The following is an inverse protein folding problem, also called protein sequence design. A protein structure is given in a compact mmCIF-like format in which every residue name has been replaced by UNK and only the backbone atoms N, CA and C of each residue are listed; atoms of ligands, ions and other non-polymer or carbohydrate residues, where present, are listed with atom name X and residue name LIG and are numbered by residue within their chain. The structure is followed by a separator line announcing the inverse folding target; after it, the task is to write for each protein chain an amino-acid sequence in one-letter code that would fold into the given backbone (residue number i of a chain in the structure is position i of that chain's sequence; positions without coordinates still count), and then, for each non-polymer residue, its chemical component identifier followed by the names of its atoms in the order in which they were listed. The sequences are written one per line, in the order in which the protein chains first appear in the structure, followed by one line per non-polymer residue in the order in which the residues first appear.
data_IF_102121988737
#
_entry.id   IF_102121988737
#
_cell.length_a   1.000
_cell.length_b   1.000
_cell.length_c   1.000
_cell.angle_alpha   90.00
_cell.angle_beta   90.00
_cell.angle_gamma   90.00
#
_symmetry.space_group_name_H-M   'P 1'
#
loop_
_entity.id
_entity.type
_entity.pdbx_description
1 polymer ?
#
# COMPACT_ATOMS: atom_id res chain seq x y z
N UNK A 1 -28.71 -5.53 -8.76
CA UNK A 1 -27.47 -5.66 -9.50
C UNK A 1 -26.74 -4.86 -8.98
N UNK A 2 -25.14 -5.59 -8.51
CA UNK A 2 -24.85 -4.55 -7.86
C UNK A 2 -23.61 -3.93 -8.43
N UNK A 3 -23.05 -2.34 -8.43
CA UNK A 3 -22.27 -1.88 -9.35
C UNK A 3 -20.73 -2.48 -8.89
N UNK A 4 -20.40 -3.86 -8.51
CA UNK A 4 -19.00 -4.35 -8.36
C UNK A 4 -18.26 -4.89 -9.28
N UNK A 5 -19.05 -5.17 -10.69
CA UNK A 5 -18.44 -6.57 -11.39
C UNK A 5 -17.04 -5.57 -12.65
N UNK A 6 -16.61 -4.24 -12.11
CA UNK A 6 -15.45 -3.76 -13.24
C UNK A 6 -14.21 -3.72 -12.48
N UNK A 7 -13.12 -4.80 -12.80
CA UNK A 7 -12.14 -5.02 -12.44
C UNK A 7 -11.37 -3.62 -12.03
N UNK A 8 -10.24 -3.75 -11.42
CA UNK A 8 -9.58 -2.40 -11.49
C UNK A 8 -8.95 -2.29 -12.69
N UNK A 9 -9.62 -0.98 -13.71
CA UNK A 9 -9.09 -0.58 -14.87
C UNK A 9 -7.54 -0.14 -14.70
N UNK A 10 -6.82 -0.43 -15.92
CA UNK A 10 -5.40 0.16 -15.44
C UNK A 10 -5.29 1.33 -16.51
N UNK A 11 -4.62 2.46 -15.60
CA UNK A 11 -5.22 3.80 -16.30
C UNK A 11 -4.13 3.92 -17.51
N UNK A 12 -3.46 3.23 -17.74
CA UNK A 12 -2.72 3.29 -19.36
C UNK A 12 -3.16 2.67 -20.24
N UNK A 13 -3.41 1.73 -19.92
CA UNK A 13 -4.28 0.59 -21.35
C UNK A 13 -5.86 0.64 -21.08
N UNK A 14 -6.50 1.03 -20.45
CA UNK A 14 -7.88 1.06 -20.19
C UNK A 14 -8.20 -0.31 -20.31
N UNK A 15 -7.74 -1.09 -20.29
CA UNK A 15 -8.03 -2.80 -20.11
C UNK A 15 -8.09 -3.21 -18.05
N UNK A 16 -9.03 -4.06 -17.76
CA UNK A 16 -8.89 -4.75 -16.84
C UNK A 16 -6.87 -5.62 -16.27
N UNK A 17 -7.42 -5.38 -14.86
CA UNK A 17 -6.15 -6.13 -13.86
C UNK A 17 -6.80 -7.05 -13.96
N UNK A 18 -6.60 -8.12 -14.16
CA UNK A 18 -7.46 -9.78 -13.89
C UNK A 18 -6.68 -10.18 -12.32
N UNK A 19 -5.47 -10.31 -12.57
CA UNK A 19 -4.91 -11.05 -11.57
C UNK A 19 -3.92 -10.01 -10.69
N UNK A 20 -3.67 -10.41 -9.55
CA UNK A 20 -2.89 -10.03 -8.49
C UNK A 20 -1.20 -9.99 -9.23
N UNK A 21 -0.86 -10.81 -9.91
CA UNK A 21 0.31 -11.00 -10.64
C UNK A 21 0.53 -9.65 -12.04
N UNK A 22 -0.85 -9.44 -12.34
CA UNK A 22 -0.36 -8.25 -13.56
C UNK A 22 -0.53 -6.98 -12.68
N UNK A 23 -0.94 -6.60 -11.22
CA UNK A 23 -0.97 -5.84 -10.66
C UNK A 23 0.53 -4.72 -9.82
N UNK A 24 0.81 -3.52 -10.62
CA UNK A 24 1.87 -2.87 -10.59
C UNK A 24 1.94 -2.29 -9.13
N UNK A 25 0.48 -1.66 -8.55
CA UNK A 25 -0.30 -1.26 -7.49
C UNK A 25 0.88 -2.26 -6.44
N UNK A 26 0.10 -3.30 -6.29
CA UNK A 26 0.45 -4.69 -5.39
C UNK A 26 1.94 -5.19 -5.30
N UNK A 27 2.45 -4.86 -6.28
CA UNK A 27 3.73 -5.51 -6.53
C UNK A 27 4.68 -3.89 -5.58
N UNK A 28 4.30 -2.97 -5.77
CA UNK A 28 4.51 -1.42 -5.12
C UNK A 28 4.12 -1.57 -3.57
N UNK A 29 3.28 -2.14 -3.52
CA UNK A 29 2.71 -2.54 -2.35
C UNK A 29 3.87 -3.54 -1.53
N UNK A 30 3.61 -4.59 -2.49
CA UNK A 30 4.42 -5.96 -1.29
C UNK A 30 5.91 -4.84 -1.04
N UNK A 31 6.86 -3.88 -2.10
CA UNK A 31 8.03 -3.75 -2.25
C UNK A 31 7.92 -2.60 -0.51
N UNK A 32 6.90 -2.70 -0.79
CA UNK A 32 6.62 -1.12 0.68
C UNK A 32 6.75 -0.27 -0.11
N UNK A 33 6.13 0.35 -0.55
CA UNK A 33 6.26 1.46 -1.80
C UNK A 33 4.72 2.96 -1.55
N UNK A 34 4.11 1.28 -1.00
CA UNK A 34 2.61 2.20 -0.87
C UNK A 34 2.10 1.89 0.01
N UNK A 35 1.09 2.42 0.43
CA UNK A 35 -0.06 2.63 2.35
C UNK A 35 -0.60 2.10 1.36
N UNK A 36 -0.97 0.85 2.84
CA UNK A 36 -2.29 0.30 2.23
C UNK A 36 -3.35 0.65 2.57
N UNK A 37 -3.75 1.98 3.46
CA UNK A 37 -4.63 2.47 3.38
C UNK A 37 -5.15 3.31 2.32
N UNK A 38 -4.21 3.47 1.17
CA UNK A 38 -4.17 4.29 0.29
C UNK A 38 -4.77 3.62 -1.30
N UNK A 39 -4.53 2.13 -0.97
CA UNK A 39 -4.70 0.86 -1.61
C UNK A 39 -5.96 1.00 -2.88
N UNK A 40 -7.24 1.14 -1.88
CA UNK A 40 -8.54 0.91 -2.06
C UNK A 40 -8.81 2.39 -3.25
N UNK A 41 -8.20 3.64 -3.47
CA UNK A 41 -8.48 4.85 -4.19
C UNK A 41 -7.16 4.90 -4.91
N UNK A 42 -6.06 4.54 -5.09
CA UNK A 42 -5.23 4.74 -6.22
C UNK A 42 -5.41 4.12 -7.79
N UNK A 43 -5.00 4.44 -8.23
CA UNK A 43 -5.37 3.71 -10.06
C UNK A 43 -4.54 2.73 -9.91
N UNK A 44 -5.02 1.69 -10.94
CA UNK A 44 -4.29 0.18 -10.77
C UNK A 44 -3.95 0.66 -12.33
N UNK A 45 -2.45 -0.45 -12.61
CA UNK A 45 -1.57 -0.58 -13.76
C UNK A 45 -1.11 -1.52 -13.77
N UNK A 46 -1.39 -2.46 -14.71
CA UNK A 46 -0.36 -3.49 -15.42
C UNK A 46 1.05 -3.72 -15.11
N UNK A 47 1.31 -4.21 -14.86
CA UNK A 47 2.97 -4.53 -14.56
C UNK A 47 3.39 -3.96 -15.88
N UNK A 48 2.77 -4.57 -17.40
CA UNK A 48 3.52 -4.14 -18.67
C UNK A 48 3.10 -2.96 -19.13
N UNK A 49 2.25 -2.25 -17.95
CA UNK A 49 2.15 -0.50 -18.22
C UNK A 49 2.98 0.06 -17.50
N UNK A 50 4.09 -0.82 -16.51
CA UNK A 50 5.08 0.18 -15.54
C UNK A 50 6.03 -0.35 -16.24
N UNK A 51 7.23 0.01 -17.90
CA UNK A 51 8.05 -0.69 -18.23
C UNK A 51 9.16 -0.13 -16.94
N UNK A 52 8.85 1.03 -16.47
CA UNK A 52 10.34 1.72 -15.76
C UNK A 52 10.67 0.33 -14.44
N UNK A 53 9.48 -0.10 -13.64
CA UNK A 53 9.72 -1.02 -12.55
C UNK A 53 9.80 -2.78 -12.94
N UNK A 54 9.03 -2.60 -14.30
CA UNK A 54 9.04 -4.32 -14.98
C UNK A 54 9.91 -4.61 -15.58
N UNK A 55 10.67 -4.22 -15.60
CA UNK A 55 11.96 -3.88 -16.93
C UNK A 55 13.33 -5.10 -15.62
N UNK A 56 13.32 -4.80 -14.30
CA UNK A 56 13.76 -5.08 -13.49
C UNK A 56 13.42 -7.11 -12.70
N UNK A 57 12.36 -7.20 -13.51
CA UNK A 57 11.30 -8.49 -13.34
C UNK A 57 12.31 -9.33 -13.75
N UNK A 58 12.99 -10.76 -13.37
CA UNK A 58 13.71 -11.68 -13.64
C UNK A 58 13.13 -12.96 -13.29
N UNK A 59 12.07 -13.66 -14.00
CA UNK A 59 11.08 -14.58 -13.55
C UNK A 59 10.70 -15.79 -14.15
N UNK A 60 10.47 -16.82 -14.44
CA UNK A 60 10.62 -17.83 -15.51
C UNK A 60 9.17 -17.46 -15.81
N UNK A 61 8.18 -17.32 -15.50
CA UNK A 61 6.77 -17.13 -15.81
C UNK A 61 6.32 -15.59 -16.05
N UNK A 62 6.97 -14.58 -15.79
CA UNK A 62 7.17 -13.26 -16.40
C UNK A 62 7.99 -12.98 -17.74
N UNK A 63 7.06 -12.35 -18.76
CA UNK A 63 7.45 -12.09 -20.06
C UNK A 63 8.54 -10.57 -19.85
N UNK A 64 9.97 -10.88 -20.58
CA UNK A 64 10.83 -9.89 -19.94
C UNK A 64 10.56 -8.47 -20.33
N UNK A 65 10.25 -7.38 -19.87
CA UNK A 65 10.27 -5.96 -20.69
C UNK A 65 11.46 -5.58 -20.67
N UNK A 66 11.32 -5.51 -22.02
CA UNK A 66 12.95 -4.35 -22.58
C UNK A 66 11.83 -2.78 -23.00
N UNK A 67 13.27 -1.83 -22.68
CA UNK A 67 13.09 -0.31 -22.54
C UNK A 67 14.07 0.51 -23.38
N UNK A 68 13.98 1.43 -24.09
CA UNK A 68 14.64 1.65 -25.20
C UNK A 68 15.43 2.82 -24.45
N UNK A 69 16.84 3.72 -24.81
CA UNK A 69 17.04 4.70 -24.66
C UNK A 69 17.54 5.16 -22.77
N UNK A 70 18.31 5.91 -22.42
CA UNK A 70 18.35 6.09 -20.98
C UNK A 70 18.51 5.41 -19.95
N UNK A 71 16.98 5.22 -19.83
CA UNK A 71 16.76 4.66 -18.63
C UNK A 71 16.05 3.41 -19.00
N UNK A 72 16.82 2.68 -20.09
CA UNK A 72 16.97 1.10 -20.16
C UNK A 72 17.71 0.43 -18.90
N UNK A 73 17.41 -0.54 -18.62
CA UNK A 73 18.20 -1.72 -17.73
C UNK A 73 20.03 -1.86 -18.30
N UNK A 74 19.82 -2.31 -19.55
CA UNK A 74 21.14 -2.00 -20.67
C UNK A 74 21.91 -0.80 -19.80
N UNK A 75 21.14 0.16 -19.96
CA UNK A 75 21.88 1.57 -20.00
C UNK A 75 22.54 2.05 -18.15
N UNK A 76 21.92 1.17 -17.26
CA UNK A 76 22.41 1.89 -16.26
C UNK A 76 23.56 1.20 -15.33
N UNK A 77 23.72 1.72 -14.25
CA UNK A 77 24.85 1.09 -13.26
C UNK A 77 24.69 -0.39 -13.29
N UNK A 78 25.40 -1.29 -13.55
CA UNK A 78 25.37 -3.03 -13.28
C UNK A 78 24.56 -3.10 -11.54
N UNK A 79 25.95 -2.68 -11.28
CA UNK A 79 25.40 -2.94 -9.54
C UNK A 79 24.14 -2.34 -8.76
N UNK A 80 23.20 -1.57 -9.47
CA UNK A 80 22.16 -1.17 -9.49
C UNK A 80 21.35 -1.80 -10.35
N UNK A 81 21.67 -2.31 -11.55
CA UNK A 81 20.38 -3.16 -11.77
C UNK A 81 20.41 -4.43 -11.42
N UNK A 82 21.75 -4.80 -10.75
CA UNK A 82 21.60 -6.18 -9.95
C UNK A 82 20.66 -6.47 -8.64
N UNK A 83 20.88 -4.83 -7.81
CA UNK A 83 20.48 -4.55 -7.25
C UNK A 83 18.32 -4.57 -7.09
N UNK A 84 18.44 -4.07 -7.97
CA UNK A 84 16.57 -3.26 -8.23
C UNK A 84 16.19 -4.98 -9.06
N UNK A 85 17.11 -5.84 -9.86
CA UNK A 85 16.60 -7.40 -9.88
C UNK A 85 16.00 -7.91 -8.98
N UNK A 86 17.41 -8.15 -7.83
CA UNK A 86 16.57 -9.09 -6.94
C UNK A 86 15.76 -8.64 -6.12
N UNK A 87 15.77 -7.01 -5.80
CA UNK A 87 14.65 -6.56 -5.13
C UNK A 87 13.45 -6.37 -6.04
N UNK A 88 12.87 -5.90 -7.29
CA UNK A 88 11.57 -6.54 -7.56
C UNK A 88 11.07 -7.65 -8.34
N UNK A 89 12.39 -8.81 -8.54
CA UNK A 89 12.13 -10.03 -8.80
C UNK A 89 11.34 -10.68 -7.18
N UNK A 90 12.06 -10.30 -6.47
CA UNK A 90 11.47 -10.83 -4.65
C UNK A 90 10.05 -10.69 -4.79
N UNK A 91 9.40 -9.21 -5.18
CA UNK A 91 8.06 -8.74 -4.95
C UNK A 91 7.05 -9.26 -5.61
N UNK A 92 7.94 -9.89 -7.18
CA UNK A 92 6.78 -10.60 -8.03
C UNK A 92 6.64 -11.36 -7.75
N UNK A 93 7.88 -12.71 -7.25
CA UNK A 93 7.68 -14.04 -6.05
C UNK A 93 6.67 -13.93 -5.30
N UNK A 94 7.06 -12.78 -4.29
CA UNK A 94 5.80 -12.96 -3.57
C UNK A 94 4.31 -12.32 -4.05
N UNK A 95 4.02 -12.56 -4.81
CA UNK A 95 2.55 -12.19 -5.81
C UNK A 95 2.09 -13.55 -6.17
N UNK A 96 2.75 -14.16 -6.76
CA UNK A 96 2.85 -15.89 -6.81
C UNK A 96 2.84 -16.33 -5.54
N UNK A 97 3.31 -16.21 -4.82
CA UNK A 97 2.70 -16.98 -3.76
C UNK A 97 1.54 -16.67 -3.07
N UNK A 98 1.29 -14.91 -3.19
CA UNK A 98 0.20 -14.50 -2.44
C UNK A 98 -1.24 -15.10 -3.06
N UNK A 99 -1.01 -15.47 -4.42
CA UNK A 99 -2.22 -16.35 -5.84
C UNK A 99 -2.52 -17.77 -4.43
N UNK A 100 -1.59 -18.45 -3.80
CA UNK A 100 -1.76 -19.50 -3.68
C UNK A 100 -1.86 -19.82 -1.66
N UNK A 101 -1.99 -18.93 -1.25
CA UNK A 101 -2.36 -18.58 0.19
C UNK A 101 -3.13 -17.89 0.38
N UNK A 102 -3.79 -18.32 1.59
CA UNK A 102 -4.93 -17.30 2.08
C UNK A 102 -4.15 -16.04 3.17
N UNK A 103 -3.76 -15.28 2.63
CA UNK A 103 -3.49 -14.20 4.13
C UNK A 103 -4.19 -13.18 3.98
N UNK A 104 -4.30 -12.51 4.99
CA UNK A 104 -4.40 -11.01 5.14
C UNK A 104 -3.66 -9.54 4.55
N UNK A 105 -4.54 -8.84 4.30
CA UNK A 105 -3.32 -7.72 3.13
C UNK A 105 -2.30 -7.40 4.01
N UNK A 106 -1.80 -6.41 4.97
CA UNK A 106 -1.14 -6.49 6.26
C UNK A 106 0.10 -7.74 6.03
N UNK A 107 -0.34 -8.31 5.76
CA UNK A 107 0.79 -9.82 5.54
C UNK A 107 1.61 -10.07 4.19
N UNK A 108 0.82 -9.33 3.09
CA UNK A 108 1.21 -8.91 1.61
C UNK A 108 2.71 -8.54 1.79
N UNK A 109 3.31 -7.48 2.51
CA UNK A 109 4.41 -7.12 2.10
C UNK A 109 5.96 -8.16 2.43
N UNK A 110 6.87 -7.72 1.55
CA UNK A 110 8.41 -8.84 2.32
C UNK A 110 8.67 -8.24 3.51
N UNK A 111 8.77 -9.33 4.26
CA UNK A 111 9.32 -9.30 5.39
C UNK A 111 9.60 -7.82 6.09
N UNK A 112 10.82 -7.08 5.31
CA UNK A 112 11.63 -5.90 5.74
C UNK A 112 10.52 -4.40 5.86
N UNK A 113 9.60 -5.00 4.99
CA UNK A 113 8.78 -3.95 4.60
C UNK A 113 7.44 -3.76 5.55
N UNK A 114 6.97 -4.77 6.62
CA UNK A 114 5.93 -5.15 7.19
C UNK A 114 5.97 -3.76 8.27
N UNK A 115 7.36 -4.08 9.12
CA UNK A 115 7.56 -3.18 10.26
C UNK A 115 7.21 -1.86 9.99
N UNK A 116 7.04 -1.40 8.64
CA UNK A 116 6.75 0.52 8.19
C UNK A 116 5.12 0.62 8.58
N UNK A 117 4.54 -0.73 8.03
CA UNK A 117 3.22 -0.54 8.37
C UNK A 117 2.42 -0.50 9.81
N UNK A 118 3.05 -1.60 10.36
CA UNK A 118 2.49 -2.45 11.73
C UNK A 118 1.99 -1.42 13.04
N UNK A 119 2.61 0.29 12.84
CA UNK A 119 2.28 0.75 13.43
C UNK A 119 0.98 1.73 13.49
N UNK A 120 0.25 1.43 12.48
CA UNK A 120 -0.85 2.37 12.03
C UNK A 120 -2.51 1.55 12.50
N UNK A 121 -2.23 0.27 12.32
CA UNK A 121 -2.80 -0.35 12.98
C UNK A 121 -3.92 -0.74 14.09
N UNK A 122 -2.70 -0.27 15.31
CA UNK A 122 -3.52 0.02 16.36
C UNK A 122 -4.19 0.94 16.63
N UNK A 123 -4.29 2.10 16.05
CA UNK A 123 -5.06 2.72 16.40
C UNK A 123 -6.62 3.34 16.51
N UNK A 124 -7.09 1.76 14.98
CA UNK A 124 -8.29 2.33 15.12
C UNK A 124 -9.66 1.58 15.64
N UNK A 125 -9.69 1.33 16.93
CA UNK A 125 -10.22 0.77 17.74
C UNK A 125 -10.54 0.56 19.06
N UNK A 126 -10.55 1.96 19.67
CA UNK A 126 -11.84 2.02 21.08
C UNK A 126 -12.26 3.45 21.20
N UNK A 127 -13.52 3.54 20.33
CA UNK A 127 -14.36 4.61 20.91
C UNK A 127 -15.63 4.59 21.29
N UNK A 128 -15.42 3.54 22.61
CA UNK A 128 -16.95 3.55 23.34
C UNK A 128 -17.11 4.76 24.03
N UNK A 129 -18.11 5.44 23.39
CA UNK A 129 -18.72 6.30 24.35
C UNK A 129 -19.92 5.51 24.98
N UNK A 130 -19.42 5.62 26.51
CA UNK A 130 -20.23 5.40 27.14
C UNK A 130 -21.49 6.79 27.75
N UNK A 131 -22.38 6.80 27.35
CA UNK A 131 -23.32 7.48 27.81
C UNK A 131 -23.53 7.48 29.40
N UNK A 132 -23.19 8.67 30.61
CA UNK A 132 -23.36 8.65 31.93
C UNK A 132 -24.20 9.72 32.09
N UNK A 133 -25.51 9.44 32.14
CA UNK A 133 -26.78 10.23 32.80
C UNK A 133 -26.09 11.17 33.72
N UNK A 134 -26.40 12.11 34.11
CA UNK A 134 -26.52 13.44 35.14
C UNK A 134 -26.93 13.26 36.51
N UNK A 135 -27.61 13.82 37.91
CA UNK A 135 -26.30 14.53 38.59
C UNK A 135 -26.75 14.21 40.31
N UNK A 136 -26.74 15.47 40.81
CA UNK A 136 -26.24 16.67 40.98
C UNK A 136 -25.42 17.39 42.03
N UNK A 137 -25.63 18.50 42.62
CA UNK A 137 -24.84 18.73 44.25
C UNK A 137 -23.66 19.65 44.39
N UNK A 138 -23.79 20.68 44.62
CA UNK A 138 -24.55 21.65 45.31
C UNK A 138 -23.33 22.80 45.97
N UNK A 139 -23.25 23.77 46.07
CA UNK A 139 -22.84 25.13 46.84
C UNK A 139 -21.35 25.29 46.85
N UNK A 140 -20.83 26.67 46.83
CA UNK A 140 -20.92 28.15 47.03
C UNK A 140 -20.02 28.56 47.41
N UNK A 141 -19.84 30.00 47.29
CA UNK A 141 -18.97 31.07 47.51
C UNK A 141 -17.59 30.86 47.34
N UNK A 142 -16.84 32.02 46.84
CA UNK A 142 -15.62 32.91 47.33
C UNK A 142 -15.62 34.17 46.83
N UNK A 143 -15.74 35.21 47.54
CA UNK A 143 -14.78 36.04 48.11
C UNK A 143 -13.94 37.06 46.67
N UNK A 144 -14.62 38.09 46.32
CA UNK A 144 -13.62 39.57 46.90
C UNK A 144 -12.84 39.94 46.83
N UNK A 145 -12.55 40.52 45.47
CA UNK A 145 -11.54 41.64 45.19
C UNK A 145 -11.86 42.98 45.35
N UNK A 146 -11.44 43.33 46.00
CA UNK A 146 -11.23 44.56 46.39
C UNK A 146 -10.83 45.60 45.56
N UNK A 147 -11.89 46.46 45.08
CA UNK A 147 -11.48 47.61 43.77
C UNK A 147 -11.03 48.99 44.85
N UNK A 148 -9.64 49.17 45.00
CA UNK A 148 -9.15 50.27 45.01
C UNK A 148 -9.65 51.58 45.57
N UNK A 149 -8.61 52.75 45.89
CA UNK A 149 -8.84 54.05 46.76
C UNK A 149 -9.32 54.30 47.69
#
# INVERSE_FOLDING_TARGET
MALCDEGYLCEVCGRDVEDLTQSDLYLRYVLGEVDPETLHVRPERHLACNPSLAQFIVAADFPPVTVEGYFAKSALDPDFVAAEEARVTRGYLRLLELMTVDLPIVEYPLPEFRARWQGVAESEGEGTVTVGTEPPSRSGQVADEASQG
#
